data_IF_047004332605
#
_entry.id   IF_047004332605
#
_cell.length_a   1.000
_cell.length_b   1.000
_cell.length_c   1.000
_cell.angle_alpha   90.00
_cell.angle_beta   90.00
_cell.angle_gamma   90.00
#
_symmetry.space_group_name_H-M   'P 1'
#
loop_
_entity.id
_entity.type
_entity.pdbx_description
1 polymer ?
#
# COMPACT_ATOMS: atom_id res chain seq x y z
N UNK A 1 -7.45 37.83 8.30
CA UNK A 1 -8.80 36.99 8.69
C UNK A 1 -8.69 36.32 7.08
N UNK A 2 -8.99 35.09 6.70
CA UNK A 2 -9.61 34.31 5.96
C UNK A 2 -11.09 34.24 5.68
N UNK A 3 -11.39 34.85 4.52
CA UNK A 3 -13.11 35.08 4.81
C UNK A 3 -13.49 33.65 4.20
N UNK A 4 -14.10 33.00 4.55
CA UNK A 4 -15.18 31.93 4.09
C UNK A 4 -15.22 31.74 2.50
N UNK A 5 -14.64 31.17 1.86
CA UNK A 5 -14.92 31.26 0.37
C UNK A 5 -15.28 29.90 -0.23
N UNK A 6 -16.97 30.20 -0.36
CA UNK A 6 -17.92 29.12 -1.22
C UNK A 6 -17.15 28.67 -2.01
N UNK A 7 -17.05 27.30 -2.63
CA UNK A 7 -17.25 27.29 -4.22
C UNK A 7 -19.11 27.56 -4.86
N UNK A 8 -19.14 27.89 -6.16
CA UNK A 8 -19.80 27.94 -6.69
C UNK A 8 -20.69 26.77 -6.55
N UNK A 9 -20.98 25.70 -6.34
CA UNK A 9 -21.95 24.89 -5.96
C UNK A 9 -22.51 24.59 -4.00
N UNK A 10 -21.07 25.18 -3.95
CA UNK A 10 -22.13 25.28 -2.01
C UNK A 10 -22.78 26.22 -1.63
N UNK A 11 -22.09 28.05 -2.77
CA UNK A 11 -23.13 29.01 -2.73
C UNK A 11 -24.67 28.48 -3.20
N UNK A 12 -24.54 27.91 -4.06
CA UNK A 12 -26.21 27.43 -4.57
C UNK A 12 -26.61 26.68 -3.86
N UNK A 13 -26.07 25.61 -3.43
CA UNK A 13 -26.61 24.86 -2.26
C UNK A 13 -27.33 25.51 -1.02
N UNK A 14 -26.37 26.48 -0.39
CA UNK A 14 -26.92 27.19 0.54
C UNK A 14 -27.65 28.41 0.38
N UNK A 15 -28.08 29.21 -0.79
CA UNK A 15 -29.19 29.61 -1.06
C UNK A 15 -30.35 29.53 -1.63
N UNK A 16 -30.08 28.20 -2.19
CA UNK A 16 -31.62 27.07 -2.40
C UNK A 16 -32.10 26.38 -1.27
N UNK A 17 -31.53 26.67 -0.04
CA UNK A 17 -31.92 25.74 1.26
C UNK A 17 -31.83 25.11 0.72
N UNK A 18 -31.35 23.98 -0.12
CA UNK A 18 -30.53 22.55 0.19
C UNK A 18 -29.43 22.30 1.65
N UNK A 19 -28.66 22.97 1.41
CA UNK A 19 -27.84 22.53 2.55
C UNK A 19 -27.54 24.00 3.29
N UNK A 20 -27.76 23.82 4.72
CA UNK A 20 -26.95 24.68 5.73
C UNK A 20 -25.35 25.26 5.69
N UNK A 21 -24.91 26.14 6.26
CA UNK A 21 -23.90 26.82 7.00
C UNK A 21 -22.79 25.84 7.38
N UNK A 22 -23.62 25.20 8.69
CA UNK A 22 -23.01 23.76 9.49
C UNK A 22 -22.87 22.97 8.67
N UNK A 23 -23.81 22.04 7.54
CA UNK A 23 -24.00 21.18 6.75
C UNK A 23 -22.35 21.16 5.53
N UNK A 24 -22.23 22.82 5.04
CA UNK A 24 -21.06 22.65 4.44
C UNK A 24 -19.98 23.06 4.91
N UNK A 25 -19.73 23.19 5.86
CA UNK A 25 -18.62 23.24 6.87
C UNK A 25 -18.31 21.74 7.24
N UNK A 26 -19.36 20.96 7.40
CA UNK A 26 -18.75 19.82 8.22
C UNK A 26 -18.60 18.41 6.85
N UNK A 27 -19.37 19.01 5.63
CA UNK A 27 -18.57 18.31 4.70
C UNK A 27 -16.67 19.05 3.95
N UNK A 28 -16.44 19.55 4.66
CA UNK A 28 -15.23 20.00 4.27
C UNK A 28 -14.45 19.60 5.41
N UNK A 29 -14.86 19.32 6.69
CA UNK A 29 -13.87 18.59 7.38
C UNK A 29 -13.48 17.10 6.86
N UNK A 30 -12.21 17.36 7.02
CA UNK A 30 -11.81 15.65 6.75
C UNK A 30 -12.32 14.60 7.45
N UNK A 31 -12.54 13.60 6.94
CA UNK A 31 -13.32 12.47 7.29
C UNK A 31 -12.37 12.20 8.41
N UNK A 32 -12.76 11.27 9.31
CA UNK A 32 -12.01 10.56 10.07
C UNK A 32 -11.56 9.42 9.36
N UNK A 33 -10.20 8.97 8.92
CA UNK A 33 -9.95 7.84 8.55
C UNK A 33 -10.82 6.48 8.76
N UNK A 34 -11.20 5.63 7.89
CA UNK A 34 -11.92 4.53 8.75
C UNK A 34 -11.38 3.31 8.96
N UNK A 35 -9.77 3.72 9.14
CA UNK A 35 -8.96 2.95 9.75
C UNK A 35 -8.23 3.35 10.79
N UNK A 36 -8.73 3.66 11.86
CA UNK A 36 -7.81 4.01 12.76
C UNK A 36 -6.47 3.09 12.97
N UNK A 37 -5.49 2.89 11.80
CA UNK A 37 -4.20 2.45 12.04
C UNK A 37 -3.21 3.68 12.69
N UNK A 38 -2.97 3.25 13.83
CA UNK A 38 -1.73 3.95 14.02
C UNK A 38 -0.30 4.10 13.83
N UNK A 39 0.38 4.88 12.77
CA UNK A 39 1.34 4.44 11.97
C UNK A 39 2.56 4.91 13.16
N UNK A 40 2.49 4.77 14.11
CA UNK A 40 3.99 5.11 14.89
C UNK A 40 5.19 4.16 13.89
N UNK A 41 6.29 5.11 14.25
CA UNK A 41 7.15 4.86 13.61
C UNK A 41 8.10 3.77 14.62
N UNK A 42 8.83 2.54 14.11
CA UNK A 42 9.88 1.91 14.77
C UNK A 42 10.70 1.47 14.25
N UNK A 43 11.98 1.54 15.22
CA UNK A 43 13.03 0.98 14.89
C UNK A 43 13.42 0.17 14.10
N UNK A 44 13.72 -0.36 12.88
CA UNK A 44 14.57 -1.31 12.54
C UNK A 44 15.44 -1.72 13.13
N UNK A 45 15.60 -3.11 13.62
CA UNK A 45 17.00 -3.75 14.31
C UNK A 45 17.52 -4.20 13.18
N UNK A 46 17.63 -4.44 12.36
CA UNK A 46 18.22 -4.55 11.19
C UNK A 46 19.48 -3.58 10.29
N UNK A 47 18.72 -2.46 10.48
CA UNK A 47 19.02 -1.02 9.66
C UNK A 47 19.68 0.19 10.80
N UNK A 48 18.80 0.07 12.30
CA UNK A 48 18.95 0.99 13.11
C UNK A 48 17.83 1.88 12.68
N UNK A 49 17.50 2.11 11.35
CA UNK A 49 16.35 3.37 10.93
C UNK A 49 14.86 3.31 11.15
N UNK A 50 14.02 4.16 11.36
CA UNK A 50 12.92 4.48 11.75
C UNK A 50 12.01 4.20 10.40
N UNK A 51 11.14 2.87 10.91
CA UNK A 51 10.39 2.55 9.74
C UNK A 51 9.11 2.87 10.24
N UNK A 52 7.96 3.32 9.14
CA UNK A 52 6.62 3.54 8.96
C UNK A 52 6.11 2.02 8.48
N UNK A 53 5.21 1.23 9.32
CA UNK A 53 4.12 0.61 8.65
C UNK A 53 2.73 0.83 8.38
N UNK A 54 2.36 0.21 7.31
CA UNK A 54 0.53 0.92 6.80
C UNK A 54 -0.22 0.14 7.74
N UNK A 55 0.17 -1.06 8.73
CA UNK A 55 -0.69 -1.27 9.52
C UNK A 55 0.16 -2.27 10.38
N UNK A 56 -0.57 -2.56 11.71
CA UNK A 56 -0.12 -3.54 12.90
C UNK A 56 0.45 -4.92 12.46
N UNK A 57 -0.44 -5.18 11.55
CA UNK A 57 -0.28 -6.30 11.51
C UNK A 57 1.05 -6.40 10.05
N UNK A 58 1.53 -5.98 9.47
CA UNK A 58 2.61 -5.85 8.68
C UNK A 58 3.58 -5.51 9.67
N UNK A 59 3.83 -5.18 10.22
CA UNK A 59 4.77 -4.91 11.59
C UNK A 59 4.81 -6.27 12.68
N UNK A 60 4.17 -6.41 12.65
CA UNK A 60 4.39 -7.88 13.35
C UNK A 60 4.43 -8.60 12.84
N UNK A 61 4.30 -9.28 11.39
CA UNK A 61 4.61 -9.67 11.03
C UNK A 61 6.12 -9.74 10.11
N UNK A 62 6.10 -8.93 9.95
CA UNK A 62 8.11 -8.01 10.04
C UNK A 62 8.73 -8.41 11.54
N UNK A 63 8.24 -8.41 12.49
CA UNK A 63 9.44 -8.88 13.50
C UNK A 63 9.24 -10.04 13.87
N UNK A 64 7.99 -11.23 13.56
CA UNK A 64 8.17 -12.71 13.35
C UNK A 64 9.16 -12.65 12.07
N UNK A 65 9.11 -12.32 10.73
CA UNK A 65 10.47 -12.94 9.68
C UNK A 65 11.69 -12.75 10.50
N UNK A 66 12.12 -11.16 11.24
CA UNK A 66 13.60 -10.95 11.62
C UNK A 66 13.68 -11.83 12.38
N UNK A 67 12.75 -12.70 13.37
CA UNK A 67 12.59 -13.78 14.61
C UNK A 67 13.22 -15.07 13.80
N UNK A 68 12.74 -15.39 12.70
CA UNK A 68 12.92 -16.47 11.50
C UNK A 68 14.27 -16.51 11.12
N UNK A 69 14.54 -15.10 10.46
CA UNK A 69 16.02 -14.75 10.24
C UNK A 69 17.29 -15.23 11.08
N UNK A 70 17.05 -14.67 12.48
CA UNK A 70 17.98 -14.92 13.57
C UNK A 70 17.80 -16.27 13.71
N UNK A 71 17.12 -17.21 13.19
CA UNK A 71 17.26 -18.73 14.00
C UNK A 71 17.68 -19.29 12.36
N UNK A 72 17.78 -18.51 11.50
CA UNK A 72 18.03 -19.48 10.37
C UNK A 72 17.56 -20.27 9.54
N UNK A 73 16.11 -20.05 10.25
CA UNK A 73 15.06 -20.56 8.91
C UNK A 73 14.92 -20.07 7.83
N UNK A 74 15.21 -18.51 7.71
CA UNK A 74 14.91 -17.75 6.19
C UNK A 74 16.02 -16.75 6.16
N UNK A 75 16.33 -16.72 4.75
CA UNK A 75 17.80 -15.58 4.52
C UNK A 75 17.00 -14.35 3.33
N UNK A 76 17.80 -13.49 3.56
CA UNK A 76 17.39 -12.76 2.14
C UNK A 76 15.98 -11.84 2.81
N UNK A 77 16.07 -11.55 3.59
CA UNK A 77 14.80 -10.87 3.88
C UNK A 77 15.04 -9.55 3.80
N UNK A 78 13.70 -9.37 3.02
CA UNK A 78 13.67 -7.70 2.13
C UNK A 78 12.20 -7.14 2.38
N UNK A 79 12.26 -5.81 2.59
CA UNK A 79 10.93 -5.34 2.26
C UNK A 79 10.67 -4.68 1.37
N UNK A 80 9.21 -4.45 0.93
CA UNK A 80 8.64 -3.94 -0.33
C UNK A 80 9.63 -3.92 -1.48
N UNK A 81 9.35 -4.96 -1.46
CA UNK A 81 10.23 -5.60 -3.27
C UNK A 81 9.10 -4.82 -4.02
N UNK A 82 9.55 -4.21 -5.07
CA UNK A 82 9.38 -4.01 -6.34
C UNK A 82 9.03 -5.01 -7.35
N UNK A 83 8.29 -5.10 -8.32
CA UNK A 83 8.25 -6.89 -8.64
C UNK A 83 7.80 -5.82 -10.22
N UNK A 84 8.04 -6.04 -11.42
CA UNK A 84 7.98 -5.08 -12.67
C UNK A 84 7.15 -6.05 -13.56
N UNK A 85 5.80 -6.41 -13.90
CA UNK A 85 4.73 -6.95 -14.03
C UNK A 85 5.25 -7.08 -15.83
N UNK A 86 5.71 -5.75 -16.28
CA UNK A 86 5.30 -5.39 -17.75
C UNK A 86 5.90 -4.47 -17.67
N UNK A 87 7.33 -4.24 -18.48
CA UNK A 87 8.29 -3.11 -19.02
C UNK A 87 7.92 -1.86 -19.34
N UNK A 88 8.38 -0.66 -19.21
CA UNK A 88 7.80 0.16 -20.28
C UNK A 88 8.15 -0.06 -21.56
N UNK A 89 7.26 0.87 -22.84
CA UNK A 89 7.11 0.35 -23.98
C UNK A 89 6.25 1.51 -24.79
N UNK A 90 6.86 1.84 -25.52
CA UNK A 90 6.38 2.55 -26.93
C UNK A 90 5.77 1.95 -27.62
N UNK A 91 4.71 2.46 -27.96
CA UNK A 91 3.36 1.70 -29.11
C UNK A 91 3.88 2.28 -30.55
N UNK A 92 2.64 1.63 -31.22
CA UNK A 92 3.26 1.87 -32.90
C UNK A 92 3.05 3.29 -33.21
N UNK A 93 1.85 4.29 -32.54
CA UNK A 93 1.93 5.30 -32.62
C UNK A 93 3.16 6.70 -32.01
N UNK A 94 3.65 5.90 -31.27
CA UNK A 94 5.09 6.71 -30.39
C UNK A 94 4.78 7.10 -29.20
N UNK A 95 3.97 6.65 -28.24
CA UNK A 95 3.46 6.88 -27.31
C UNK A 95 3.80 6.43 -25.86
N UNK A 96 4.61 6.51 -25.06
CA UNK A 96 5.39 6.05 -24.27
C UNK A 96 4.33 5.26 -22.80
N UNK A 97 4.67 4.07 -22.49
CA UNK A 97 3.66 3.67 -21.57
C UNK A 97 4.65 3.04 -20.40
N UNK A 98 4.21 3.37 -19.05
CA UNK A 98 4.81 3.30 -18.32
C UNK A 98 5.19 1.65 -17.67
N UNK A 99 5.76 1.61 -17.33
CA UNK A 99 5.71 -0.23 -16.67
C UNK A 99 4.96 -0.19 -15.56
N UNK A 100 4.11 -1.71 -15.40
CA UNK A 100 3.28 -1.81 -14.32
C UNK A 100 3.99 -3.01 -13.59
N UNK A 101 4.15 -2.24 -12.37
CA UNK A 101 4.83 -2.79 -11.39
C UNK A 101 3.95 -3.40 -10.12
N UNK A 102 4.04 -4.17 -9.53
CA UNK A 102 3.58 -4.58 -7.79
C UNK A 102 4.90 -4.56 -6.97
N UNK A 103 4.03 -3.52 -5.89
CA UNK A 103 4.89 -3.69 -4.63
C UNK A 103 4.52 -5.07 -3.51
N UNK A 104 5.75 -5.68 -3.26
CA UNK A 104 5.06 -6.35 -2.21
C UNK A 104 6.08 -6.55 -1.04
N UNK A 105 5.21 -6.73 0.05
CA UNK A 105 5.76 -6.19 1.66
C UNK A 105 6.86 -7.04 1.54
N UNK A 106 6.50 -8.43 1.82
CA UNK A 106 8.17 -8.84 2.13
C UNK A 106 8.26 -9.98 1.17
N UNK A 107 9.20 -10.01 1.12
CA UNK A 107 10.42 -10.96 0.28
C UNK A 107 11.50 -11.92 0.93
N UNK A 108 11.63 -13.51 0.81
CA UNK A 108 12.61 -13.84 1.77
C UNK A 108 12.91 -15.21 1.28
N UNK A 109 13.89 -16.00 1.42
CA UNK A 109 14.20 -17.32 0.71
C UNK A 109 14.44 -17.90 2.37
N UNK A 110 13.54 -19.32 2.03
CA UNK A 110 13.24 -20.61 2.90
C UNK A 110 14.62 -20.98 2.92
N UNK A 111 15.32 -21.38 4.20
CA UNK A 111 16.77 -22.07 4.16
C UNK A 111 16.44 -23.76 3.75
N UNK A 112 15.55 -24.30 4.05
CA UNK A 112 15.17 -25.64 4.05
C UNK A 112 14.80 -25.96 2.40
N UNK A 113 13.87 -25.62 1.88
CA UNK A 113 13.73 -25.47 0.50
C UNK A 113 14.36 -25.03 -0.66
N UNK A 114 15.06 -23.80 -0.30
CA UNK A 114 15.76 -22.97 -1.10
C UNK A 114 14.65 -22.05 -2.38
N UNK A 115 13.27 -22.02 -1.57
CA UNK A 115 12.29 -21.45 -2.28
C UNK A 115 12.18 -20.12 -2.22
N UNK A 116 12.04 -18.76 -3.05
CA UNK A 116 11.71 -18.02 -2.62
C UNK A 116 10.46 -17.45 -2.12
N UNK A 117 9.89 -16.67 -1.35
CA UNK A 117 8.86 -16.17 -0.90
C UNK A 117 8.30 -14.56 -1.01
N UNK A 118 6.93 -14.36 -1.40
CA UNK A 118 6.33 -13.15 -1.89
C UNK A 118 5.36 -12.87 -1.14
N UNK A 119 5.33 -12.22 -0.35
CA UNK A 119 4.24 -12.18 0.88
C UNK A 119 3.60 -10.65 1.04
N UNK A 120 2.55 -10.46 0.77
CA UNK A 120 1.63 -9.62 1.24
C UNK A 120 0.78 -9.24 1.92
N UNK A 121 0.67 -8.41 3.42
CA UNK A 121 -0.24 -8.24 3.79
C UNK A 121 -1.34 -7.79 3.78
N UNK A 122 -2.61 -8.36 3.64
CA UNK A 122 -4.07 -7.77 2.69
C UNK A 122 -4.95 -7.60 4.02
N UNK A 123 -5.14 -6.16 4.29
CA UNK A 123 -6.48 -6.55 4.57
C UNK A 123 -7.77 -5.88 3.92
N UNK A 124 -7.70 -5.61 2.53
CA UNK A 124 -8.67 -5.19 1.35
C UNK A 124 -7.94 -5.46 0.13
N UNK A 125 -8.34 -6.16 -0.54
CA UNK A 125 -8.33 -6.40 -1.96
C UNK A 125 -9.05 -5.82 -2.91
N UNK A 126 -8.17 -4.97 -3.85
CA UNK A 126 -8.87 -4.48 -4.90
C UNK A 126 -8.64 -4.93 -5.91
N UNK A 127 -9.45 -4.90 -6.83
CA UNK A 127 -9.59 -5.31 -8.57
C UNK A 127 -8.35 -5.54 -9.19
N UNK A 128 -7.69 -4.25 -8.95
CA UNK A 128 -6.48 -3.75 -9.57
C UNK A 128 -5.39 -4.59 -8.87
N UNK A 129 -5.47 -4.99 -7.69
CA UNK A 129 -4.47 -6.00 -6.78
C UNK A 129 -4.95 -7.42 -7.09
N UNK A 130 -5.99 -7.85 -7.36
CA UNK A 130 -5.88 -9.40 -7.81
C UNK A 130 -6.05 -9.48 -9.42
N UNK A 131 -5.71 -8.52 -10.45
CA UNK A 131 -5.15 -8.35 -11.84
C UNK A 131 -3.93 -8.96 -12.01
N UNK A 132 -3.16 -7.56 -10.67
CA UNK A 132 -1.80 -7.52 -10.89
C UNK A 132 -1.30 -9.15 -10.12
N UNK A 133 -1.98 -9.74 -9.26
CA UNK A 133 -1.40 -10.78 -8.50
C UNK A 133 -1.99 -11.84 -9.64
N UNK A 134 -2.93 -12.21 -10.54
CA UNK A 134 -3.32 -12.97 -11.65
C UNK A 134 -1.90 -12.73 -12.51
N UNK A 135 -1.86 -11.62 -13.18
CA UNK A 135 -0.66 -11.53 -13.89
C UNK A 135 0.96 -12.00 -13.36
N UNK A 136 1.38 -11.47 -12.31
CA UNK A 136 2.35 -12.22 -11.95
C UNK A 136 2.50 -13.80 -11.77
N UNK A 137 0.88 -14.27 -11.07
CA UNK A 137 1.18 -15.83 -11.19
C UNK A 137 1.07 -16.45 -12.74
N UNK A 138 0.63 -15.97 -13.65
CA UNK A 138 0.60 -16.57 -14.81
C UNK A 138 2.55 -16.33 -15.38
N UNK A 139 3.47 -15.27 -14.37
CA UNK A 139 4.69 -15.35 -15.00
C UNK A 139 5.08 -16.16 -13.93
N UNK A 140 4.67 -17.01 -13.48
CA UNK A 140 5.47 -18.01 -12.25
C UNK A 140 5.67 -17.25 -10.95
N UNK A 141 4.91 -16.75 -10.66
CA UNK A 141 5.41 -15.86 -9.27
C UNK A 141 4.11 -15.77 -8.78
N UNK A 142 4.26 -16.48 -7.49
CA UNK A 142 2.76 -17.08 -6.79
C UNK A 142 3.46 -15.87 -5.34
N UNK A 143 2.34 -14.56 -5.10
CA UNK A 143 2.09 -13.85 -4.13
C UNK A 143 0.99 -14.91 -2.71
N UNK A 144 1.97 -14.89 -1.73
CA UNK A 144 1.35 -15.19 -0.36
C UNK A 144 0.49 -14.40 0.17
N UNK A 145 -0.44 -14.54 0.62
CA UNK A 145 -1.42 -13.64 1.33
C UNK A 145 -1.67 -13.82 3.10
N UNK A 146 -1.01 -12.65 3.65
CA UNK A 146 -0.72 -12.76 5.27
C UNK A 146 -1.84 -12.05 5.67
#
# INVERSE_FOLDING_TARGET
MSGLRFTEEEYNAYISGRKTFREIEDARKPKPSKYKNRKAPVTDPKTGEEIIFDSEKERDYYFLLLDREKRGEITQLARQLTLTIQPGFTDRTGKKHRPITYRADFYYIDTKTKLSHVVDVKGFKTDIYRLKKKLLAYGGLIIEEV
#
